data_IF_313613299858
#
_entry.id   IF_313613299858
#
_cell.length_a   1.000
_cell.length_b   1.000
_cell.length_c   1.000
_cell.angle_alpha   90.00
_cell.angle_beta   90.00
_cell.angle_gamma   90.00
#
_symmetry.space_group_name_H-M   'P 1'
#
loop_
_entity.id
_entity.type
_entity.pdbx_description
1 polymer ?
#
# COMPACT_ATOMS: atom_id res chain seq x y z
N UNK A 1 -2.51 -13.50 -28.58
CA UNK A 1 -3.45 -13.44 -27.75
C UNK A 1 -3.69 -12.06 -28.32
N UNK A 2 -5.28 -11.78 -27.98
CA UNK A 2 -6.04 -11.06 -28.55
C UNK A 2 -5.65 -9.38 -27.85
N UNK A 3 -5.00 -8.71 -29.09
CA UNK A 3 -4.72 -7.19 -28.05
C UNK A 3 -5.60 -6.30 -27.97
N UNK A 4 -7.40 -6.87 -28.64
CA UNK A 4 -8.38 -6.25 -28.26
C UNK A 4 -8.91 -6.37 -27.21
N UNK A 5 -8.66 -6.77 -26.35
CA UNK A 5 -8.97 -7.37 -24.51
C UNK A 5 -8.43 -6.14 -23.66
N UNK A 6 -6.70 -5.33 -24.23
CA UNK A 6 -6.71 -4.25 -23.61
C UNK A 6 -7.45 -3.03 -23.90
N UNK A 7 -8.01 -2.41 -22.50
CA UNK A 7 -8.40 -1.03 -22.69
C UNK A 7 -7.56 0.12 -23.08
N UNK A 8 -8.19 0.55 -23.99
CA UNK A 8 -7.39 2.09 -24.42
C UNK A 8 -7.28 3.20 -22.67
N UNK A 9 -6.08 3.71 -22.89
CA UNK A 9 -5.77 4.21 -21.82
C UNK A 9 -6.59 5.73 -22.05
N UNK A 10 -7.24 6.49 -21.50
CA UNK A 10 -7.70 7.74 -21.93
C UNK A 10 -6.49 8.68 -21.82
N UNK A 11 -7.05 9.81 -23.08
CA UNK A 11 -5.97 10.90 -22.44
C UNK A 11 -6.18 11.83 -21.24
N UNK A 12 -6.78 12.44 -21.01
CA UNK A 12 -7.00 12.71 -19.69
C UNK A 12 -5.66 12.07 -18.33
N UNK A 13 -6.12 10.63 -18.68
CA UNK A 13 -5.14 9.68 -17.41
C UNK A 13 -3.99 9.96 -17.78
N UNK A 14 -3.48 9.93 -18.80
CA UNK A 14 -1.84 10.31 -18.73
C UNK A 14 -1.50 11.62 -18.90
N UNK A 15 -2.49 12.65 -19.15
CA UNK A 15 -2.34 14.16 -18.83
C UNK A 15 -2.36 14.97 -17.56
N UNK A 16 -3.21 13.59 -16.45
CA UNK A 16 -2.95 13.83 -15.01
C UNK A 16 -2.31 13.26 -14.57
N UNK A 17 -1.58 12.59 -15.10
CA UNK A 17 -0.12 11.70 -14.19
C UNK A 17 1.03 12.70 -14.17
N UNK A 18 1.32 12.83 -13.08
CA UNK A 18 3.00 13.45 -12.97
C UNK A 18 4.00 13.25 -14.10
N UNK A 19 3.65 12.65 -15.07
CA UNK A 19 4.28 12.02 -16.26
C UNK A 19 4.15 12.53 -17.56
N UNK A 20 4.95 13.53 -18.20
CA UNK A 20 4.38 14.31 -19.52
C UNK A 20 5.03 12.77 -20.87
N UNK A 21 3.41 12.30 -20.54
CA UNK A 21 3.44 10.91 -21.49
C UNK A 21 3.23 10.79 -22.93
N UNK A 22 3.35 12.22 -23.32
CA UNK A 22 2.47 12.63 -24.58
C UNK A 22 3.75 12.98 -25.71
N UNK A 23 3.10 12.91 -27.03
CA UNK A 23 3.90 12.89 -27.96
C UNK A 23 5.05 11.74 -28.40
N UNK A 24 4.45 10.61 -28.14
CA UNK A 24 5.33 9.09 -28.29
C UNK A 24 6.76 9.04 -28.32
N UNK A 25 7.64 9.83 -27.17
CA UNK A 25 8.51 9.64 -26.51
C UNK A 25 8.67 7.78 -25.84
N UNK A 26 9.68 7.48 -26.00
CA UNK A 26 9.92 5.92 -25.54
C UNK A 26 10.29 6.70 -23.82
N UNK A 27 11.06 7.83 -23.58
CA UNK A 27 11.20 7.85 -22.40
C UNK A 27 10.62 9.26 -21.95
N UNK A 28 10.08 9.34 -20.67
CA UNK A 28 9.51 10.47 -20.30
C UNK A 28 10.09 10.96 -18.75
N UNK A 29 10.15 12.15 -18.12
CA UNK A 29 11.27 12.34 -17.12
C UNK A 29 9.82 12.88 -16.42
N UNK A 30 9.96 12.83 -14.83
CA UNK A 30 9.03 13.29 -14.39
C UNK A 30 8.59 14.50 -14.19
N UNK A 31 7.54 15.06 -13.83
CA UNK A 31 7.00 16.01 -14.24
C UNK A 31 7.47 17.07 -12.49
N UNK A 32 8.08 17.34 -11.88
CA UNK A 32 8.18 17.60 -10.74
C UNK A 32 7.60 19.08 -10.51
N UNK A 33 6.61 19.27 -9.32
CA UNK A 33 5.70 20.12 -9.28
C UNK A 33 6.25 20.78 -7.73
N UNK A 34 6.02 21.74 -7.27
CA UNK A 34 6.19 22.31 -5.76
C UNK A 34 4.60 22.48 -5.31
N UNK A 35 4.57 21.79 -3.89
CA UNK A 35 3.90 21.53 -3.00
C UNK A 35 2.55 22.66 -3.25
N UNK A 36 1.58 22.74 -3.10
CA UNK A 36 0.45 23.57 -2.73
C UNK A 36 -0.17 23.02 -1.78
N UNK A 37 -0.09 24.25 -0.84
CA UNK A 37 -0.86 24.28 0.57
C UNK A 37 -2.35 24.34 0.20
N UNK A 38 -3.17 23.28 0.44
CA UNK A 38 -4.50 23.78 0.74
C UNK A 38 -5.50 22.76 2.16
N UNK A 39 -5.80 23.39 2.74
CA UNK A 39 -6.46 23.16 3.94
C UNK A 39 -7.39 22.27 3.52
N UNK A 40 -7.91 22.02 2.93
CA UNK A 40 -9.47 21.13 2.40
C UNK A 40 -8.47 19.79 1.88
N UNK A 41 -6.81 19.74 1.38
CA UNK A 41 -6.42 18.52 1.06
C UNK A 41 -6.37 18.13 2.57
N UNK A 42 -5.51 19.16 3.18
CA UNK A 42 -5.22 18.69 4.47
C UNK A 42 -6.22 17.88 5.26
N UNK A 43 -7.41 18.58 5.66
CA UNK A 43 -8.04 17.88 6.05
C UNK A 43 -9.50 16.34 5.80
N UNK A 44 -8.88 16.85 4.41
CA UNK A 44 -9.29 15.11 3.22
C UNK A 44 -8.13 13.87 3.62
N UNK A 45 -6.94 14.24 3.88
CA UNK A 45 -5.79 13.35 3.96
C UNK A 45 -5.23 13.00 5.26
N UNK A 46 -5.24 13.99 6.40
CA UNK A 46 -5.14 13.35 7.69
C UNK A 46 -5.68 12.47 8.60
N UNK A 47 -7.10 12.18 8.36
CA UNK A 47 -7.70 11.18 9.24
C UNK A 47 -6.84 9.84 8.40
N UNK A 48 -6.03 9.69 6.77
CA UNK A 48 -5.65 9.00 6.57
C UNK A 48 -4.23 8.43 7.19
N UNK A 49 -3.57 9.34 7.32
CA UNK A 49 -2.45 8.97 8.58
C UNK A 49 -2.61 8.27 9.71
N UNK A 50 -3.87 8.18 10.60
CA UNK A 50 -4.51 7.35 11.45
C UNK A 50 -4.60 5.73 11.20
N UNK A 51 -5.18 5.43 9.96
CA UNK A 51 -5.31 4.44 9.46
C UNK A 51 -4.00 3.71 9.05
N UNK A 52 -2.90 4.54 8.38
CA UNK A 52 -1.74 4.06 8.03
C UNK A 52 -0.87 3.73 9.21
N UNK A 53 -1.25 3.83 10.39
CA UNK A 53 -0.08 3.42 12.01
C UNK A 53 -0.77 2.02 12.00
N UNK A 54 -2.14 1.34 11.96
CA UNK A 54 -2.29 0.22 12.10
C UNK A 54 -1.22 -0.87 11.08
N UNK A 55 -1.87 -0.32 9.91
CA UNK A 55 -1.22 -0.96 8.77
C UNK A 55 0.69 -1.27 8.63
N UNK A 56 1.26 -0.16 8.68
CA UNK A 56 2.70 0.15 9.01
C UNK A 56 2.90 -0.88 10.55
N UNK A 57 2.19 -0.53 11.66
CA UNK A 57 2.21 -1.58 12.58
C UNK A 57 2.11 -3.05 12.40
N UNK A 58 1.06 -3.98 11.43
CA UNK A 58 1.16 -4.99 11.19
C UNK A 58 2.16 -5.55 10.59
N UNK A 59 2.42 -4.36 9.58
CA UNK A 59 3.27 -5.14 8.53
C UNK A 59 4.76 -5.03 8.67
N UNK A 60 4.81 -4.97 9.89
CA UNK A 60 6.17 -4.75 10.54
C UNK A 60 6.21 -6.82 11.64
N UNK A 61 5.06 -6.32 12.35
CA UNK A 61 5.07 -7.57 13.04
C UNK A 61 5.21 -9.01 11.98
N UNK A 62 4.59 -8.81 10.77
CA UNK A 62 4.30 -9.54 9.67
C UNK A 62 5.68 -9.85 9.19
N UNK A 63 7.06 -8.88 9.01
CA UNK A 63 7.73 -9.09 8.75
C UNK A 63 9.26 -9.63 9.79
N UNK A 64 8.92 -9.53 11.02
CA UNK A 64 9.38 -9.84 12.19
C UNK A 64 9.11 -11.59 12.40
N UNK A 65 7.85 -12.04 11.87
CA UNK A 65 7.99 -13.60 11.94
C UNK A 65 8.50 -14.24 10.40
N UNK A 66 8.07 -13.73 9.41
CA UNK A 66 9.51 -14.51 8.26
C UNK A 66 10.82 -13.92 8.76
N UNK A 67 11.34 -12.76 8.70
CA UNK A 67 12.33 -12.63 9.03
C UNK A 67 13.38 -14.06 10.01
N UNK A 68 12.57 -13.81 11.57
CA UNK A 68 12.88 -15.38 12.33
C UNK A 68 12.54 -16.21 11.65
N UNK A 69 11.56 -17.11 10.98
CA UNK A 69 11.38 -18.03 10.21
C UNK A 69 12.85 -18.20 9.48
N UNK A 70 12.91 -17.53 8.63
CA UNK A 70 14.33 -17.71 7.73
C UNK A 70 15.41 -17.67 8.86
N UNK A 71 15.97 -17.09 9.74
CA UNK A 71 16.68 -16.64 10.45
C UNK A 71 16.81 -18.71 11.32
N UNK A 72 15.77 -18.60 11.96
CA UNK A 72 15.33 -20.33 12.64
C UNK A 72 16.66 -21.06 11.67
N UNK A 73 15.47 -21.36 10.53
CA UNK A 73 16.02 -22.40 9.28
C UNK A 73 18.03 -22.67 8.96
N UNK A 74 18.69 -21.19 9.12
CA UNK A 74 20.05 -20.52 9.26
C UNK A 74 20.82 -20.62 10.15
N UNK A 75 20.04 -21.09 11.61
CA UNK A 75 20.77 -21.62 12.60
C UNK A 75 21.53 -19.65 13.27
N UNK A 76 20.14 -18.94 12.68
CA UNK A 76 20.49 -17.40 12.93
C UNK A 76 20.13 -17.54 14.69
N UNK A 77 20.59 -16.32 14.99
CA UNK A 77 19.76 -15.79 16.52
C UNK A 77 18.51 -15.59 15.93
N UNK A 78 17.47 -14.76 17.21
CA UNK A 78 15.88 -14.53 16.84
C UNK A 78 16.24 -12.68 16.91
N UNK A 79 15.71 -11.96 15.98
CA UNK A 79 15.89 -10.70 15.61
C UNK A 79 14.25 -10.18 16.31
N UNK A 80 14.75 -9.03 16.72
CA UNK A 80 13.47 -8.13 16.98
C UNK A 80 13.24 -6.80 16.28
N UNK A 81 12.49 -7.37 15.20
CA UNK A 81 11.97 -6.37 14.13
C UNK A 81 11.15 -4.98 14.87
N UNK A 82 10.08 -5.98 15.74
CA UNK A 82 9.01 -5.36 16.26
C UNK A 82 9.80 -3.78 17.05
N UNK A 83 10.42 -3.94 18.01
CA UNK A 83 10.99 -2.87 18.78
C UNK A 83 12.15 -1.94 17.91
N UNK A 84 11.94 -2.04 16.19
CA UNK A 84 12.32 -0.79 15.54
C UNK A 84 10.96 -0.25 14.68
N UNK A 85 9.46 -0.49 15.27
CA UNK A 85 8.22 -0.30 14.58
C UNK A 85 8.54 1.54 14.46
N UNK A 86 8.86 2.20 15.69
CA UNK A 86 9.41 3.47 15.91
C UNK A 86 10.41 4.18 14.73
N UNK A 87 10.97 3.12 14.64
CA UNK A 87 11.94 4.23 13.80
C UNK A 87 11.53 4.04 12.23
N UNK A 88 10.91 2.86 11.64
CA UNK A 88 9.58 2.47 10.37
C UNK A 88 8.72 3.72 10.04
N UNK A 89 8.00 3.98 11.42
CA UNK A 89 6.86 4.58 10.98
C UNK A 89 7.48 6.35 10.93
N UNK A 90 8.96 6.85 11.60
CA UNK A 90 9.64 8.11 11.11
C UNK A 90 9.76 8.02 9.72
N UNK A 91 10.90 6.65 9.10
CA UNK A 91 11.38 7.11 8.01
C UNK A 91 10.25 6.99 7.05
N UNK A 92 8.85 6.14 7.28
CA UNK A 92 7.72 6.36 6.19
C UNK A 92 6.95 7.67 6.40
N UNK A 93 6.49 8.80 7.20
CA UNK A 93 6.54 10.03 7.25
C UNK A 93 7.53 10.70 6.69
N UNK A 94 9.19 10.37 7.12
CA UNK A 94 9.80 11.75 5.65
C UNK A 94 9.87 11.16 4.35
N UNK A 95 9.86 9.69 4.12
CA UNK A 95 9.50 9.22 2.86
C UNK A 95 8.52 10.10 2.40
N UNK A 96 7.14 10.04 2.83
CA UNK A 96 6.11 10.69 2.39
C UNK A 96 5.95 12.00 2.17
N UNK A 97 6.86 13.28 2.88
CA UNK A 97 6.93 14.53 3.19
C UNK A 97 8.23 15.20 2.30
N UNK A 98 9.11 14.05 1.91
CA UNK A 98 10.05 14.07 0.71
C UNK A 98 9.15 13.85 -0.77
N UNK A 99 8.90 12.84 -0.39
CA UNK A 99 7.60 12.61 -2.01
C UNK A 99 6.62 13.69 -2.20
N UNK A 100 5.66 14.27 -1.14
CA UNK A 100 5.08 15.50 -1.11
C UNK A 100 5.76 16.65 -1.78
N UNK A 101 7.00 16.66 -1.05
CA UNK A 101 7.73 18.57 -2.03
C UNK A 101 8.09 17.95 -3.45
N UNK A 102 8.18 17.00 -3.85
CA UNK A 102 8.78 16.78 -5.71
C UNK A 102 7.44 15.99 -6.16
N UNK A 103 6.42 16.39 -5.59
CA UNK A 103 5.32 16.33 -6.06
C UNK A 103 4.79 15.02 -6.48
N UNK A 104 5.21 13.43 -5.38
CA UNK A 104 4.34 12.29 -5.95
C UNK A 104 3.28 12.40 -4.31
N UNK A 105 2.50 11.24 -4.56
CA UNK A 105 1.95 10.73 -3.96
C UNK A 105 2.38 10.25 -2.64
N UNK A 106 2.04 10.09 -1.69
CA UNK A 106 2.09 9.44 -0.14
C UNK A 106 2.15 8.37 -0.73
N UNK A 107 2.90 7.59 0.04
CA UNK A 107 2.88 5.88 0.09
C UNK A 107 2.50 5.58 1.40
N UNK A 108 2.89 4.24 1.65
CA UNK A 108 2.46 3.24 3.08
C UNK A 108 3.65 2.11 2.65
N UNK A 109 3.73 0.97 3.27
CA UNK A 109 4.65 0.13 3.73
C UNK A 109 3.72 -1.34 2.90
N UNK A 110 4.21 -1.18 2.06
CA UNK A 110 2.74 -2.25 0.79
C UNK A 110 3.27 -3.98 1.74
N UNK A 111 1.98 -4.57 1.93
CA UNK A 111 2.31 -5.62 2.32
C UNK A 111 2.30 -6.99 1.14
N UNK A 112 2.46 -6.62 -0.07
CA UNK A 112 2.91 -7.30 -0.93
C UNK A 112 4.41 -7.31 -1.69
N UNK A 113 4.98 -6.20 -0.85
CA UNK A 113 6.46 -6.16 -0.77
C UNK A 113 7.02 -7.31 0.24
N UNK A 114 6.36 -7.35 1.48
CA UNK A 114 7.04 -8.46 2.37
C UNK A 114 6.08 -9.49 1.87
N UNK A 115 5.03 -10.10 0.92
CA UNK A 115 4.70 -11.36 1.03
C UNK A 115 5.65 -12.36 -0.54
N UNK A 116 6.04 -10.75 -0.99
CA UNK A 116 7.38 -11.09 -2.25
C UNK A 116 8.24 -11.95 -1.52
N UNK A 117 9.19 -10.84 -0.33
CA UNK A 117 10.06 -10.98 0.51
C UNK A 117 10.07 -12.39 1.23
N UNK A 118 8.82 -12.73 1.58
CA UNK A 118 8.79 -14.41 1.93
C UNK A 118 8.79 -14.95 1.01
N UNK A 119 7.82 -15.22 -0.05
CA UNK A 119 8.24 -16.18 -1.06
C UNK A 119 9.75 -16.31 -1.24
N UNK A 120 10.18 -15.17 -2.04
CA UNK A 120 11.63 -15.84 -2.16
C UNK A 120 12.62 -15.20 -1.41
N UNK A 121 12.20 -15.39 0.10
CA UNK A 121 12.89 -15.17 0.82
C UNK A 121 14.27 -14.37 1.00
N UNK A 122 14.14 -13.13 0.52
CA UNK A 122 15.08 -12.58 0.60
C UNK A 122 14.83 -11.66 1.04
N UNK A 123 15.41 -10.86 2.08
CA UNK A 123 15.53 -9.56 3.30
C UNK A 123 16.60 -8.70 3.37
N UNK A 124 17.68 -8.52 1.97
CA UNK A 124 18.20 -7.97 2.00
C UNK A 124 18.26 -6.57 1.58
N UNK A 125 18.79 -5.40 2.55
CA UNK A 125 18.63 -4.06 2.07
C UNK A 125 19.30 -3.92 0.96
N UNK A 126 20.29 -3.97 0.68
CA UNK A 126 20.83 -3.77 -1.00
C UNK A 126 20.08 -4.18 -1.92
N UNK A 127 19.15 -5.17 -1.86
CA UNK A 127 18.37 -5.26 -3.11
C UNK A 127 17.11 -4.61 -3.01
N UNK A 128 16.86 -4.84 -2.00
CA UNK A 128 15.47 -3.67 -1.89
C UNK A 128 15.85 -2.20 -2.47
N UNK A 129 17.02 -1.52 -2.06
CA UNK A 129 17.52 -0.17 -2.81
C UNK A 129 17.52 -0.82 -4.02
N UNK A 130 18.30 -1.70 -4.60
CA UNK A 130 18.53 -1.73 -6.03
C UNK A 130 17.28 -2.31 -6.75
N UNK A 131 16.13 -2.68 -6.38
CA UNK A 131 14.77 -3.20 -6.69
C UNK A 131 14.21 -1.58 -6.62
N UNK A 132 14.28 -0.92 -5.88
CA UNK A 132 14.08 0.93 -6.23
C UNK A 132 14.09 1.73 -6.80
N UNK A 133 15.79 1.76 -7.27
CA UNK A 133 16.12 2.09 -8.69
C UNK A 133 15.77 1.88 -9.78
N UNK A 134 15.78 0.33 -9.69
CA UNK A 134 15.41 -0.05 -11.37
C UNK A 134 13.88 0.51 -11.47
N UNK A 135 12.88 -0.01 -10.25
CA UNK A 135 11.73 0.46 -10.72
C UNK A 135 11.34 2.25 -10.83
N UNK A 136 12.87 2.95 -10.35
CA UNK A 136 12.54 4.94 -10.65
C UNK A 136 13.20 4.75 -12.48
N UNK A 137 14.10 3.90 -12.73
CA UNK A 137 14.52 3.80 -14.01
C UNK A 137 13.50 3.40 -14.84
N UNK A 138 12.69 2.19 -14.67
CA UNK A 138 12.03 1.30 -15.27
C UNK A 138 10.43 2.63 -15.77
N UNK A 139 10.23 3.12 -14.57
CA UNK A 139 8.68 4.20 -14.24
C UNK A 139 8.95 5.14 -15.64
N UNK A 140 10.27 5.67 -15.87
CA UNK A 140 10.61 6.50 -17.23
C UNK A 140 10.56 5.59 -18.03
N UNK A 141 9.95 4.50 -18.33
CA UNK A 141 9.97 4.00 -20.08
C UNK A 141 8.28 3.93 -19.91
N UNK A 142 7.93 4.72 -20.95
CA UNK A 142 6.68 5.16 -21.69
C UNK A 142 5.97 3.74 -22.36
N UNK A 143 6.67 2.81 -23.19
CA UNK A 143 5.76 1.63 -23.84
C UNK A 143 5.51 1.07 -22.73
N UNK A 144 6.34 0.71 -21.26
CA UNK A 144 5.51 -0.38 -20.15
C UNK A 144 4.38 -0.11 -19.11
N UNK A 145 4.79 1.42 -19.69
CA UNK A 145 3.90 2.05 -18.68
C UNK A 145 2.38 1.89 -19.41
N UNK A 146 2.26 2.17 -20.63
CA UNK A 146 1.07 2.20 -21.63
C UNK A 146 0.37 0.95 -21.30
N UNK A 147 1.45 -0.26 -21.37
CA UNK A 147 1.26 -1.62 -21.27
C UNK A 147 0.47 -2.25 -19.99
N UNK A 148 1.21 -1.72 -18.67
CA UNK A 148 0.24 -1.81 -17.68
C UNK A 148 -1.02 -1.11 -17.47
N UNK A 149 -1.40 0.11 -17.65
CA UNK A 149 -2.52 0.61 -17.67
C UNK A 149 -3.63 0.39 -18.58
N UNK A 150 -2.86 -0.71 -19.98
CA UNK A 150 -4.06 -1.25 -20.77
C UNK A 150 -4.27 -2.11 -20.44
N UNK A 151 -4.03 -2.58 -18.85
CA UNK A 151 -4.44 -4.66 -18.55
C UNK A 151 -5.84 -3.96 -18.72
N UNK A 152 -6.87 -5.34 -19.00
CA UNK A 152 -7.87 -4.72 -18.55
C UNK A 152 -8.52 -5.04 -16.85
N UNK A 153 -9.57 -4.22 -16.56
CA UNK A 153 -10.44 -4.22 -15.30
C UNK A 153 -10.48 -5.51 -14.89
N UNK A 154 -10.90 -6.30 -15.69
CA UNK A 154 -11.68 -7.60 -15.01
C UNK A 154 -9.87 -8.81 -14.80
N UNK A 155 -8.71 -8.32 -15.32
CA UNK A 155 -7.81 -9.17 -14.90
C UNK A 155 -7.06 -8.46 -13.69
N UNK A 156 -7.09 -6.87 -13.32
CA UNK A 156 -7.19 -6.22 -12.21
C UNK A 156 -7.75 -6.86 -11.29
N UNK A 157 -9.01 -6.66 -11.60
CA UNK A 157 -10.00 -7.16 -10.15
C UNK A 157 -9.68 -8.65 -9.89
N UNK A 158 -9.34 -9.51 -10.31
CA UNK A 158 -8.85 -10.94 -10.66
C UNK A 158 -7.83 -11.25 -9.47
N UNK A 159 -6.78 -10.47 -9.38
CA UNK A 159 -5.40 -9.94 -8.99
C UNK A 159 -5.72 -9.27 -7.31
N UNK A 160 -6.80 -8.53 -8.09
CA UNK A 160 -7.30 -7.92 -6.42
C UNK A 160 -7.95 -8.73 -5.23
N UNK A 161 -8.95 -9.64 -5.49
CA UNK A 161 -9.19 -10.67 -5.29
C UNK A 161 -8.67 -11.89 -4.20
N UNK A 162 -7.35 -11.71 -5.05
CA UNK A 162 -6.15 -12.68 -4.56
C UNK A 162 -5.09 -11.81 -3.57
N UNK A 163 -4.92 -10.57 -3.54
CA UNK A 163 -3.79 -9.75 -2.96
C UNK A 163 -4.67 -9.57 -1.84
N UNK A 164 -6.15 -8.71 -1.98
CA UNK A 164 -6.84 -8.43 -0.36
C UNK A 164 -7.03 -9.54 0.35
N UNK A 165 -7.47 -11.03 -0.58
CA UNK A 165 -7.86 -12.43 0.07
C UNK A 165 -6.36 -12.95 1.56
N UNK A 166 -4.79 -12.56 0.49
CA UNK A 166 -3.86 -12.93 1.06
C UNK A 166 -3.52 -11.59 2.33
N UNK A 167 -3.77 -10.53 2.08
CA UNK A 167 -3.44 -9.68 3.26
C UNK A 167 -4.72 -9.85 4.44
N UNK A 168 -6.17 -10.23 3.93
CA UNK A 168 -6.90 -10.56 5.32
C UNK A 168 -6.28 -11.92 5.98
N UNK A 169 -5.91 -12.76 4.79
CA UNK A 169 -5.48 -13.69 5.73
C UNK A 169 -4.02 -13.82 6.84
N UNK A 170 -3.55 -12.79 6.16
CA UNK A 170 -2.22 -12.48 7.08
C UNK A 170 -2.55 -11.66 8.28
N UNK A 171 -3.43 -10.77 8.48
CA UNK A 171 -4.42 -10.49 9.26
C UNK A 171 -4.62 -11.20 10.90
N UNK A 172 -5.22 -12.04 10.08
CA UNK A 172 -5.67 -13.38 10.94
C UNK A 172 -4.33 -13.92 11.09
N UNK A 173 -3.10 -14.73 10.42
CA UNK A 173 -2.33 -15.00 11.05
C UNK A 173 -1.46 -14.64 11.94
N UNK A 174 -1.74 -13.05 12.39
CA UNK A 174 -1.50 -11.92 13.51
C UNK A 174 -1.92 -12.22 14.61
N UNK A 175 -3.06 -12.61 14.33
CA UNK A 175 -4.07 -12.67 15.50
C UNK A 175 -3.98 -13.88 16.51
N UNK A 176 -3.43 -15.40 15.31
CA UNK A 176 -3.07 -16.31 16.27
C UNK A 176 -1.69 -16.24 16.46
N UNK A 177 -1.01 -15.70 16.33
CA UNK A 177 0.63 -15.71 16.34
C UNK A 177 0.69 -14.97 17.61
N UNK A 178 -0.04 -13.69 18.16
CA UNK A 178 0.28 -13.03 18.97
C UNK A 178 -1.37 -13.49 20.05
N UNK A 179 -2.21 -14.51 19.71
CA UNK A 179 -2.47 -15.11 20.68
C UNK A 179 -3.60 -14.59 21.38
N UNK A 180 -4.29 -13.78 20.15
CA UNK A 180 -5.53 -12.85 21.10
C UNK A 180 -6.53 -13.61 21.36
N UNK A 181 -7.19 -13.49 22.54
CA UNK A 181 -8.49 -14.49 22.89
C UNK A 181 -9.77 -13.76 22.46
N UNK A 182 -10.08 -14.26 21.43
CA UNK A 182 -11.39 -14.04 20.46
C UNK A 182 -12.49 -14.62 21.50
N UNK A 183 -12.58 -14.78 22.60
CA UNK A 183 -14.00 -15.22 23.60
C UNK A 183 -13.51 -13.98 24.16
N UNK A 184 -12.62 -13.12 24.94
CA UNK A 184 -12.83 -11.80 25.08
C UNK A 184 -13.97 -10.85 24.64
N UNK A 185 -14.24 -10.34 25.21
CA UNK A 185 -15.47 -9.52 24.92
C UNK A 185 -14.83 -8.31 24.55
N UNK A 186 -13.79 -7.40 24.98
CA UNK A 186 -13.51 -6.70 24.34
C UNK A 186 -12.83 -6.60 22.87
N UNK A 187 -12.10 -7.63 22.69
CA UNK A 187 -11.38 -8.25 21.71
C UNK A 187 -12.44 -8.29 20.50
N UNK A 188 -13.65 -8.96 21.08
CA UNK A 188 -14.53 -9.76 20.34
C UNK A 188 -15.44 -8.21 19.65
N UNK A 189 -15.34 -6.97 20.36
CA UNK A 189 -15.96 -5.88 19.82
C UNK A 189 -15.24 -5.04 19.29
N UNK A 190 -13.96 -4.48 19.37
CA UNK A 190 -13.36 -4.28 18.23
C UNK A 190 -12.88 -4.78 17.54
N UNK A 191 -12.84 -6.27 17.20
CA UNK A 191 -12.77 -7.33 15.74
C UNK A 191 -14.28 -6.64 14.99
N UNK A 192 -15.27 -6.94 15.47
CA UNK A 192 -16.58 -7.09 14.95
C UNK A 192 -16.60 -5.11 14.37
N UNK A 193 -16.62 -4.48 15.09
CA UNK A 193 -16.54 -3.37 15.25
C UNK A 193 -15.67 -2.32 13.92
N UNK A 194 -14.33 -3.13 13.83
CA UNK A 194 -13.59 -2.95 12.66
C UNK A 194 -14.47 -3.47 11.59
N UNK A 195 -14.47 -4.50 11.14
CA UNK A 195 -14.92 -5.78 10.11
C UNK A 195 -16.29 -5.07 9.83
N UNK A 196 -17.35 -4.66 10.34
CA UNK A 196 -18.55 -4.09 10.29
C UNK A 196 -18.50 -2.95 9.46
N UNK A 197 -17.38 -2.20 9.87
CA UNK A 197 -17.02 -0.50 9.26
C UNK A 197 -16.39 -0.90 8.24
N UNK A 198 -15.78 -1.38 7.94
CA UNK A 198 -14.57 -1.68 7.33
C UNK A 198 -15.57 -2.57 5.61
N UNK A 199 -16.10 -3.03 6.14
CA UNK A 199 -16.91 -4.18 4.74
C UNK A 199 -17.86 -3.34 4.76
N UNK A 200 -18.92 -3.07 5.71
CA UNK A 200 -19.95 -2.52 5.39
C UNK A 200 -20.28 -1.03 5.50
N UNK A 201 -19.62 -0.26 5.67
CA UNK A 201 -19.22 1.13 5.22
C UNK A 201 -19.48 1.79 3.93
N UNK A 202 -18.73 0.94 3.05
CA UNK A 202 -18.89 0.55 1.56
C UNK A 202 -20.08 0.44 0.80
N UNK A 203 -20.69 -0.29 1.27
CA UNK A 203 -21.73 -0.61 0.73
C UNK A 203 -23.38 0.37 1.67
N UNK A 204 -23.13 0.66 3.07
CA UNK A 204 -24.26 1.56 3.59
C UNK A 204 -23.83 2.92 3.24
N UNK A 205 -22.65 3.16 2.89
CA UNK A 205 -22.34 4.86 2.32
C UNK A 205 -21.89 5.33 1.21
N UNK A 206 -21.98 4.47 0.03
CA UNK A 206 -21.63 4.58 -1.23
C UNK A 206 -20.03 4.89 -1.22
N UNK A 207 -18.77 4.47 -0.39
CA UNK A 207 -18.02 4.84 -0.51
C UNK A 207 -17.28 5.85 0.66
N UNK A 208 -18.59 7.02 0.88
CA UNK A 208 -17.90 7.63 1.71
C UNK A 208 -18.23 8.07 3.38
N UNK A 209 -18.08 8.13 4.33
CA UNK A 209 -18.94 7.98 5.54
C UNK A 209 -19.16 9.38 6.01
N UNK A 210 -20.55 10.16 6.19
CA UNK A 210 -20.38 11.47 6.39
C UNK A 210 -19.91 11.65 8.42
N UNK A 211 -18.79 12.13 8.68
CA UNK A 211 -18.66 12.15 9.81
C UNK A 211 -18.34 14.24 9.97
N UNK A 212 -19.49 14.21 11.04
CA UNK A 212 -19.06 15.85 10.92
C UNK A 212 -19.04 17.08 10.23
N UNK A 213 -20.26 16.25 9.23
CA UNK A 213 -19.77 17.38 7.85
C UNK A 213 -19.01 16.94 6.93
N UNK A 214 -18.21 16.30 6.90
CA UNK A 214 -17.17 15.59 5.97
C UNK A 214 -16.96 14.66 5.79
N UNK A 215 -16.53 14.46 4.50
CA UNK A 215 -17.21 13.36 3.58
C UNK A 215 -15.68 12.11 3.80
N UNK A 216 -15.63 11.32 4.66
CA UNK A 216 -14.54 10.04 5.03
C UNK A 216 -14.33 9.20 4.02
N UNK A 217 -13.59 9.32 2.87
CA UNK A 217 -13.73 7.82 1.90
C UNK A 217 -13.38 6.29 2.61
N UNK A 218 -14.35 5.50 2.24
CA UNK A 218 -14.56 4.43 3.06
C UNK A 218 -12.77 3.29 2.80
N UNK A 219 -12.44 3.46 1.67
CA UNK A 219 -11.15 3.44 1.51
C UNK A 219 -10.04 3.45 2.48
N UNK A 220 -10.28 4.92 3.19
CA UNK A 220 -9.53 5.07 4.54
C UNK A 220 -9.75 4.23 5.58
N UNK A 221 -10.38 3.61 5.51
CA UNK A 221 -10.64 2.49 6.52
C UNK A 221 -10.83 0.74 6.53
N UNK A 222 -10.68 0.83 5.25
CA UNK A 222 -10.11 -0.64 4.73
C UNK A 222 -8.61 -1.04 4.45
N UNK A 223 -7.82 -0.06 4.63
CA UNK A 223 -6.33 -0.54 4.90
C UNK A 223 -5.58 -0.23 6.70
#
# INVERSE_FOLDING_TARGET
>A
ADISLFREVPASALEASVWKLGDGSIFALPAFSLPKFSIEALVAIMPIAIATIPESTAHIYQLDIYVNDVAKKKGKGKFNMASLLHKNLIGDGLCDMISGVIGGPAGTNYGENISTMAITKVFSVPVLIAAAIIAMIVSCFTPLIKVIYGIPLAVIGGLEIYLFGAIAAQGIAIMIDKKVDMFDSKNIAVIASVMVIGIGGQYAFGGNIPLFGIQIPCICLLY
#
